data_IF_324880868145
#
_entry.id   IF_324880868145
#
_cell.length_a   1.000
_cell.length_b   1.000
_cell.length_c   1.000
_cell.angle_alpha   90.00
_cell.angle_beta   90.00
_cell.angle_gamma   90.00
#
_symmetry.space_group_name_H-M   'P 1'
#
loop_
_entity.id
_entity.type
_entity.pdbx_description
1 polymer ?
#
# COMPACT_ATOMS: atom_id res chain seq x y z
N UNK A 1 23.55 -0.32 6.82
CA UNK A 1 21.97 0.21 7.18
C UNK A 1 21.39 -1.26 7.25
N UNK A 2 20.69 -1.32 8.50
CA UNK A 2 20.14 -2.64 8.67
C UNK A 2 18.94 -2.27 8.19
N UNK A 3 18.02 -2.52 6.85
CA UNK A 3 17.04 -2.55 5.88
C UNK A 3 15.81 -4.11 6.53
N UNK A 4 14.71 -3.38 6.85
CA UNK A 4 13.96 -4.15 7.79
C UNK A 4 13.15 -4.65 6.52
N UNK A 5 13.13 -6.25 6.10
CA UNK A 5 12.62 -6.74 4.51
C UNK A 5 11.15 -7.17 4.48
N UNK A 6 10.83 -7.66 5.98
CA UNK A 6 9.50 -8.26 5.87
C UNK A 6 8.56 -7.59 6.92
N UNK A 7 7.17 -7.14 7.04
CA UNK A 7 6.80 -6.12 8.34
C UNK A 7 6.66 -6.85 9.37
N UNK A 8 6.83 -8.43 9.75
CA UNK A 8 7.60 -8.97 11.08
C UNK A 8 8.80 -8.83 11.58
N UNK A 9 9.83 -8.16 10.30
CA UNK A 9 11.01 -7.82 10.96
C UNK A 9 10.72 -6.71 11.79
N UNK A 10 10.06 -5.75 11.77
CA UNK A 10 9.94 -4.81 12.51
C UNK A 10 9.30 -5.16 13.99
N UNK A 11 8.72 -6.15 14.36
CA UNK A 11 8.55 -6.40 15.74
C UNK A 11 9.57 -7.09 16.35
N UNK A 12 10.41 -7.57 15.59
CA UNK A 12 11.46 -7.86 15.79
C UNK A 12 13.06 -6.96 15.89
N UNK A 13 12.77 -5.82 15.17
CA UNK A 13 14.06 -4.85 15.06
C UNK A 13 14.32 -3.96 16.32
N UNK A 14 15.28 -3.44 16.63
CA UNK A 14 15.80 -2.10 17.08
C UNK A 14 15.14 -0.98 16.75
N UNK A 15 14.39 -1.12 15.17
CA UNK A 15 13.23 0.27 14.80
C UNK A 15 12.03 -0.26 15.55
N UNK A 16 11.38 -0.75 16.32
CA UNK A 16 10.29 -0.98 17.04
C UNK A 16 10.04 0.15 17.47
N UNK A 17 10.80 0.94 18.02
CA UNK A 17 10.76 2.64 18.68
C UNK A 17 10.35 3.67 17.43
N UNK A 18 10.63 3.09 15.80
CA UNK A 18 10.63 4.07 15.24
C UNK A 18 9.10 3.80 14.17
N UNK A 19 8.88 2.78 14.12
CA UNK A 19 7.34 2.96 13.93
C UNK A 19 6.14 3.83 14.10
N UNK A 20 5.54 4.62 13.58
CA UNK A 20 4.79 5.29 14.23
C UNK A 20 3.63 4.42 15.02
N UNK A 21 3.51 5.01 16.58
CA UNK A 21 2.71 5.01 17.22
C UNK A 21 1.08 4.90 16.81
N UNK A 22 0.95 5.53 15.42
CA UNK A 22 -0.19 5.07 14.61
C UNK A 22 -0.74 3.80 14.46
N UNK A 23 0.37 2.51 14.77
CA UNK A 23 -0.51 1.50 14.12
C UNK A 23 -1.31 1.33 15.86
N UNK A 24 -0.43 1.02 16.91
CA UNK A 24 -0.76 0.86 17.93
C UNK A 24 -2.05 1.95 18.43
N UNK A 25 -2.28 3.53 18.22
CA UNK A 25 -2.96 3.98 18.77
C UNK A 25 -4.17 3.58 18.08
N UNK A 26 -4.26 3.05 16.80
CA UNK A 26 -5.53 2.84 15.79
C UNK A 26 -6.12 1.60 16.52
N UNK A 27 -5.60 0.66 17.61
CA UNK A 27 -5.56 -0.57 18.16
C UNK A 27 -6.48 -0.90 19.81
N UNK A 28 -5.89 0.56 20.42
CA UNK A 28 -5.67 0.80 21.77
C UNK A 28 -7.26 1.78 21.80
N UNK A 29 -7.82 2.03 20.90
CA UNK A 29 -9.19 3.07 21.04
C UNK A 29 -10.36 1.54 21.06
N UNK A 30 -10.24 0.75 20.71
CA UNK A 30 -11.37 -0.69 20.76
C UNK A 30 -11.02 -1.60 21.76
N UNK A 31 -11.83 -1.47 22.94
CA UNK A 31 -12.26 -2.56 23.73
C UNK A 31 -13.19 -3.67 22.37
N UNK A 32 -12.81 -4.46 22.18
CA UNK A 32 -13.33 -5.67 21.55
C UNK A 32 -13.25 -6.98 22.36
N UNK A 33 -14.43 -7.88 22.36
CA UNK A 33 -14.50 -9.20 22.81
C UNK A 33 -13.66 -9.88 21.98
N UNK A 34 -12.91 -10.48 22.64
CA UNK A 34 -11.75 -11.60 22.11
C UNK A 34 -12.30 -12.44 20.90
N UNK A 35 -13.28 -12.55 20.68
CA UNK A 35 -13.81 -13.76 19.09
C UNK A 35 -13.47 -13.43 17.95
N UNK A 36 -13.30 -11.87 17.49
CA UNK A 36 -13.11 -11.63 16.26
C UNK A 36 -11.74 -11.06 15.92
N UNK A 37 -10.84 -12.22 15.94
CA UNK A 37 -9.61 -12.44 15.14
C UNK A 37 -9.34 -11.66 13.26
N UNK A 38 -10.74 -11.89 12.31
CA UNK A 38 -10.70 -11.64 11.51
C UNK A 38 -10.60 -9.94 11.50
N UNK A 39 -9.69 -9.21 12.02
CA UNK A 39 -9.19 -7.89 11.54
C UNK A 39 -9.80 -6.52 11.81
N UNK A 40 -10.18 -5.79 12.45
CA UNK A 40 -10.78 -4.71 12.22
C UNK A 40 -10.89 -3.88 11.41
N UNK A 41 -10.47 -3.40 9.65
CA UNK A 41 -10.77 -3.38 8.49
C UNK A 41 -11.99 -4.21 7.98
N UNK A 42 -11.89 -5.37 8.42
CA UNK A 42 -12.93 -6.20 7.58
C UNK A 42 -14.61 -5.64 8.77
N UNK A 43 -14.26 -5.35 9.91
CA UNK A 43 -15.33 -4.63 10.59
C UNK A 43 -16.33 -3.32 10.53
N UNK A 44 -14.74 -2.44 10.12
CA UNK A 44 -15.24 -1.04 9.75
C UNK A 44 -15.94 -1.25 8.11
N UNK A 45 -15.46 -2.00 7.27
CA UNK A 45 -16.37 -2.19 5.85
C UNK A 45 -17.44 -2.57 6.10
N UNK A 46 -17.54 -3.42 7.10
CA UNK A 46 -18.86 -3.81 6.91
C UNK A 46 -20.19 -3.35 7.45
N UNK A 47 -19.51 -2.47 8.95
CA UNK A 47 -20.60 -1.45 9.48
C UNK A 47 -21.08 -0.29 9.05
N UNK A 48 -20.24 0.47 7.80
CA UNK A 48 -20.50 1.34 6.94
C UNK A 48 -21.00 0.58 6.12
N UNK A 49 -21.12 -0.71 5.13
CA UNK A 49 -22.15 -0.85 4.23
C UNK A 49 -23.47 -1.11 4.65
N UNK A 50 -23.65 -1.43 6.09
CA UNK A 50 -24.40 -1.86 6.25
C UNK A 50 -25.58 -0.55 7.07
N UNK A 51 -24.94 0.10 7.61
CA UNK A 51 -25.59 0.81 8.77
C UNK A 51 -24.88 2.30 8.04
N UNK A 52 -24.22 2.55 6.98
CA UNK A 52 -24.24 4.22 6.58
C UNK A 52 -24.04 4.32 5.42
N UNK A 53 -23.94 3.23 4.44
CA UNK A 53 -23.90 3.61 2.80
C UNK A 53 -25.39 3.65 2.63
N UNK A 54 -26.03 4.74 2.10
CA UNK A 54 -27.38 4.61 1.61
C UNK A 54 -28.52 5.64 2.68
N UNK A 55 -27.68 6.20 3.61
CA UNK A 55 -28.45 6.50 4.82
C UNK A 55 -28.15 8.07 4.85
N UNK A 56 -28.40 9.10 5.39
CA UNK A 56 -27.65 10.17 6.11
C UNK A 56 -27.13 9.90 7.46
N UNK A 57 -26.30 11.05 7.75
CA UNK A 57 -25.84 10.90 8.45
C UNK A 57 -25.82 10.74 10.12
N UNK A 58 -27.75 11.55 10.16
CA UNK A 58 -28.62 11.27 11.04
C UNK A 58 -29.17 10.25 11.46
N UNK A 59 -29.65 9.72 10.23
CA UNK A 59 -30.49 8.17 10.34
C UNK A 59 -29.03 7.73 11.04
N UNK A 60 -28.59 7.42 10.18
CA UNK A 60 -26.89 6.23 10.89
C UNK A 60 -26.87 6.49 12.12
N UNK A 61 -26.69 7.40 12.40
CA UNK A 61 -26.72 7.52 14.11
C UNK A 61 -27.71 7.56 14.81
N UNK A 62 -28.83 7.43 14.22
CA UNK A 62 -30.27 6.95 15.25
C UNK A 62 -30.44 5.15 14.64
N UNK A 63 -29.82 4.59 13.89
CA UNK A 63 -29.52 2.87 14.04
C UNK A 63 -28.31 2.51 14.15
N UNK A 64 -27.95 3.03 15.41
CA UNK A 64 -26.68 2.27 15.69
C UNK A 64 -26.81 0.71 16.02
N UNK A 65 -25.72 -0.04 15.59
CA UNK A 65 -25.46 -1.47 15.54
C UNK A 65 -25.08 -1.91 17.45
N UNK A 66 -26.05 -3.03 17.62
CA UNK A 66 -25.94 -3.50 19.02
C UNK A 66 -24.52 -3.37 19.50
N UNK A 67 -23.79 -4.15 18.92
CA UNK A 67 -22.00 -4.48 19.01
C UNK A 67 -21.31 -3.31 19.19
N UNK A 68 -21.62 -1.98 19.32
CA UNK A 68 -20.72 -0.97 19.55
C UNK A 68 -20.97 0.04 20.22
N UNK A 69 -20.60 0.70 20.88
CA UNK A 69 -20.65 1.59 21.50
C UNK A 69 -20.86 2.97 21.21
N UNK A 70 -21.91 4.21 21.66
CA UNK A 70 -22.79 5.00 21.07
C UNK A 70 -21.29 5.98 20.58
N UNK A 71 -20.86 5.93 21.65
CA UNK A 71 -19.55 7.39 21.29
C UNK A 71 -18.36 6.76 19.79
N UNK A 72 -18.14 5.18 19.85
CA UNK A 72 -17.31 4.63 18.79
C UNK A 72 -18.00 5.24 17.30
N UNK A 73 -19.46 4.57 17.39
CA UNK A 73 -20.49 4.84 16.33
C UNK A 73 -20.29 6.53 15.93
N UNK A 74 -20.68 7.11 16.65
CA UNK A 74 -20.50 8.82 16.46
C UNK A 74 -19.47 9.22 15.95
N UNK A 75 -18.57 8.67 16.34
CA UNK A 75 -16.98 8.90 15.51
C UNK A 75 -17.09 8.39 14.30
N UNK A 76 -17.40 6.84 13.81
CA UNK A 76 -17.34 6.51 12.77
C UNK A 76 -18.34 7.52 12.10
N UNK A 77 -19.53 7.61 12.31
CA UNK A 77 -20.60 8.52 11.32
C UNK A 77 -19.66 10.06 11.05
N UNK A 78 -19.20 10.58 12.13
CA UNK A 78 -18.72 11.96 11.54
C UNK A 78 -17.28 11.76 10.60
N UNK A 79 -16.75 10.89 10.87
CA UNK A 79 -15.74 10.26 9.58
C UNK A 79 -15.86 10.57 8.58
N UNK A 80 -16.70 9.19 8.23
CA UNK A 80 -17.47 9.17 7.29
C UNK A 80 -18.34 9.99 6.22
N UNK A 81 -19.05 10.50 7.38
CA UNK A 81 -19.68 12.12 6.72
C UNK A 81 -18.60 13.39 6.83
N UNK A 82 -17.56 13.74 7.28
CA UNK A 82 -16.64 14.47 6.79
C UNK A 82 -16.51 14.74 5.25
N UNK A 83 -16.40 16.31 4.84
CA UNK A 83 -16.60 16.23 3.24
C UNK A 83 -14.71 16.22 3.15
N UNK A 84 -13.63 16.71 4.13
CA UNK A 84 -12.30 16.05 3.32
C UNK A 84 -12.04 15.25 3.45
N UNK A 85 -13.00 14.19 4.11
CA UNK A 85 -12.28 12.67 4.08
C UNK A 85 -13.11 12.13 2.76
N UNK A 86 -14.10 12.47 2.46
CA UNK A 86 -14.50 11.63 1.54
C UNK A 86 -14.02 12.51 -0.16
N UNK A 87 -13.56 13.86 -0.29
CA UNK A 87 -12.37 14.12 -1.05
C UNK A 87 -11.27 12.94 -1.26
N UNK A 88 -10.72 12.88 -0.15
CA UNK A 88 -9.49 12.06 0.36
C UNK A 88 -9.76 10.46 -0.11
N UNK A 89 -11.24 10.13 0.17
CA UNK A 89 -11.26 8.71 -0.25
C UNK A 89 -11.27 8.63 -1.79
N UNK A 90 -12.17 9.52 -2.47
CA UNK A 90 -12.25 10.02 -3.79
C UNK A 90 -11.27 10.00 -4.97
N UNK A 91 -10.03 10.82 -4.69
CA UNK A 91 -8.81 10.97 -4.86
C UNK A 91 -8.09 9.45 -4.84
N UNK A 92 -7.61 8.79 -3.63
CA UNK A 92 -7.40 7.44 -3.42
C UNK A 92 -8.02 6.77 -4.72
N UNK A 93 -9.25 6.75 -4.62
CA UNK A 93 -9.96 5.92 -5.84
C UNK A 93 -9.44 5.89 -7.12
N UNK A 94 -9.37 7.61 -7.98
CA UNK A 94 -8.51 7.78 -9.03
C UNK A 94 -7.39 7.60 -9.24
N UNK A 95 -6.56 7.90 -8.03
CA UNK A 95 -5.05 7.21 -8.28
C UNK A 95 -4.99 5.41 -8.36
N UNK A 96 -5.83 4.88 -7.15
CA UNK A 96 -5.61 3.52 -7.86
C UNK A 96 -6.53 3.22 -9.19
N UNK A 97 -6.76 3.81 -9.61
CA UNK A 97 -7.50 3.35 -10.95
C UNK A 97 -6.26 3.51 -12.08
N UNK A 98 -5.65 4.95 -11.85
CA UNK A 98 -4.78 5.79 -12.90
C UNK A 98 -3.18 4.84 -12.78
N UNK A 99 -2.79 4.22 -11.87
CA UNK A 99 -2.06 2.98 -11.87
C UNK A 99 -2.18 2.05 -13.15
N UNK A 100 -1.08 2.34 -13.41
CA UNK A 100 -0.88 1.68 -15.09
C UNK A 100 0.03 0.60 -14.83
N UNK A 101 0.95 0.09 -13.73
CA UNK A 101 2.05 -0.53 -13.64
C UNK A 101 2.33 -1.04 -12.25
N UNK A 102 1.07 -2.27 -11.67
CA UNK A 102 1.27 -2.61 -10.44
C UNK A 102 2.74 -3.56 -10.38
N UNK A 103 3.28 -2.98 -9.64
CA UNK A 103 4.25 -3.74 -8.84
C UNK A 103 4.08 -5.36 -8.45
N UNK A 104 5.05 -5.95 -8.71
CA UNK A 104 4.94 -7.53 -8.41
C UNK A 104 6.21 -8.03 -7.42
N UNK A 105 5.92 -7.26 -6.28
CA UNK A 105 7.18 -7.05 -4.89
C UNK A 105 6.71 -8.17 -4.12
N UNK A 106 5.77 -7.97 -4.14
CA UNK A 106 5.04 -8.97 -2.65
C UNK A 106 4.44 -8.11 -1.54
N UNK A 107 5.08 -8.23 -0.79
CA UNK A 107 4.85 -7.55 1.16
C UNK A 107 6.35 -6.72 1.00
N UNK A 108 6.88 -6.77 0.29
CA UNK A 108 8.30 -6.24 0.51
C UNK A 108 8.25 -5.20 -0.27
N UNK A 109 8.73 -3.68 0.60
CA UNK A 109 8.82 -2.48 -0.32
C UNK A 109 9.73 -2.28 -0.93
N UNK A 110 9.88 -1.62 -2.69
CA UNK A 110 11.16 -1.08 -3.29
C UNK A 110 11.98 -0.90 -2.63
N UNK A 111 12.63 -0.35 -1.75
CA UNK A 111 14.05 -0.25 -0.67
C UNK A 111 14.37 -1.95 -0.55
N UNK A 112 13.56 -2.60 0.58
CA UNK A 112 13.63 -3.51 0.60
C UNK A 112 13.77 -4.53 -0.81
N UNK A 113 13.75 -4.58 -1.51
CA UNK A 113 13.24 -5.37 -2.72
C UNK A 113 14.44 -5.10 -3.64
N UNK A 114 15.21 -4.00 -3.44
CA UNK A 114 16.09 -3.12 -3.95
C UNK A 114 17.66 -3.63 -3.38
N UNK A 115 17.85 -3.45 -1.90
CA UNK A 115 19.06 -4.00 -1.49
C UNK A 115 18.94 -5.57 -1.33
N UNK A 116 17.83 -6.36 -1.55
CA UNK A 116 17.76 -7.76 -1.65
C UNK A 116 18.39 -7.84 -3.19
N UNK A 117 17.83 -7.35 -4.47
CA UNK A 117 18.33 -7.85 -5.41
C UNK A 117 20.11 -7.55 -5.67
N UNK A 118 20.44 -6.26 -5.32
CA UNK A 118 21.88 -5.84 -5.29
C UNK A 118 22.58 -6.81 -4.68
N UNK A 119 22.23 -7.55 -3.61
CA UNK A 119 23.09 -8.56 -2.52
C UNK A 119 23.02 -9.79 -3.81
N UNK A 120 21.54 -10.13 -4.07
CA UNK A 120 21.41 -11.19 -4.17
C UNK A 120 21.84 -11.73 -5.70
N UNK A 121 21.49 -10.77 -6.98
CA UNK A 121 21.81 -10.79 -8.14
C UNK A 121 23.44 -10.04 -8.81
N UNK A 122 23.46 -8.39 -8.08
CA UNK A 122 24.55 -7.64 -8.74
C UNK A 122 25.61 -7.97 -7.28
N UNK A 123 26.22 -8.29 -6.44
CA UNK A 123 27.34 -8.62 -5.80
C UNK A 123 27.24 -6.98 -5.21
N UNK A 124 26.25 -6.73 -4.41
CA UNK A 124 26.36 -5.20 -3.64
C UNK A 124 26.34 -3.78 -4.88
N UNK A 125 26.65 -3.97 -6.40
CA UNK A 125 26.76 -3.27 -7.34
C UNK A 125 25.33 -2.60 -7.64
N UNK A 126 25.26 -1.17 -7.98
CA UNK A 126 23.66 -0.48 -8.00
C UNK A 126 23.45 -1.08 -9.37
N UNK A 127 22.04 -1.25 -8.98
CA UNK A 127 21.41 -1.66 -10.41
C UNK A 127 20.73 -0.67 -11.43
N UNK A 128 21.08 -0.93 -12.46
CA UNK A 128 20.58 -0.13 -13.57
C UNK A 128 19.09 0.35 -13.58
N UNK A 129 18.18 1.67 -13.58
CA UNK A 129 16.60 1.66 -13.11
C UNK A 129 15.76 0.88 -13.86
N UNK A 130 16.40 0.89 -15.29
CA UNK A 130 15.77 -0.57 -16.02
C UNK A 130 15.88 -1.75 -15.73
N UNK A 131 16.55 -2.08 -15.22
CA UNK A 131 16.99 -3.58 -14.78
C UNK A 131 15.95 -3.62 -13.49
N UNK A 132 16.02 -2.26 -12.44
CA UNK A 132 15.52 -2.52 -11.47
C UNK A 132 13.39 -2.40 -12.37
N UNK A 133 13.17 -1.77 -12.85
CA UNK A 133 11.93 -2.04 -13.67
C UNK A 133 11.18 -2.98 -13.87
N UNK A 134 12.43 -3.36 -14.49
CA UNK A 134 11.85 -5.55 -15.06
C UNK A 134 11.93 -6.39 -14.02
N UNK A 135 12.73 -6.12 -12.87
CA UNK A 135 12.87 -7.16 -11.67
C UNK A 135 11.82 -6.98 -11.00
N UNK A 136 10.96 -5.80 -10.75
CA UNK A 136 9.79 -4.95 -10.01
C UNK A 136 8.53 -5.18 -10.59
N UNK A 137 8.25 -5.40 -11.91
CA UNK A 137 7.36 -5.55 -12.67
C UNK A 137 7.17 -7.06 -13.33
N UNK A 138 8.01 -8.04 -13.06
CA UNK A 138 7.93 -8.96 -13.78
C UNK A 138 7.65 -10.24 -12.35
N UNK A 139 6.47 -10.84 -13.01
CA UNK A 139 5.52 -12.17 -12.19
C UNK A 139 6.80 -12.58 -11.34
N UNK A 140 7.25 -13.18 -10.32
CA UNK A 140 8.44 -14.06 -9.96
C UNK A 140 8.37 -15.43 -10.50
N UNK A 141 6.90 -16.07 -10.25
CA UNK A 141 6.41 -17.16 -10.66
C UNK A 141 6.11 -17.97 -12.33
N UNK A 142 5.94 -16.78 -13.08
CA UNK A 142 5.67 -17.11 -14.04
C UNK A 142 6.39 -16.67 -15.31
N UNK A 143 7.18 -15.36 -14.51
CA UNK A 143 8.20 -14.48 -15.55
C UNK A 143 7.07 -13.45 -16.96
N UNK A 144 6.32 -13.72 -16.20
CA UNK A 144 4.87 -12.72 -17.46
C UNK A 144 5.08 -11.29 -16.69
N UNK A 145 5.08 -10.51 -17.93
CA UNK A 145 4.65 -9.07 -17.74
C UNK A 145 3.59 -8.84 -18.18
N UNK A 146 3.00 -7.59 -17.88
CA UNK A 146 1.89 -7.25 -18.83
C UNK A 146 2.37 -6.49 -20.20
N UNK A 147 1.22 -6.15 -20.90
CA UNK A 147 1.76 -5.47 -22.31
C UNK A 147 2.03 -4.25 -21.90
N UNK A 148 1.66 -3.26 -21.39
CA UNK A 148 1.84 -1.96 -20.86
C UNK A 148 3.02 -2.25 -19.83
N UNK A 149 3.73 -2.75 -19.67
CA UNK A 149 4.75 -2.88 -18.27
C UNK A 149 6.32 -3.37 -19.93
N UNK A 150 5.71 -4.06 -20.89
CA UNK A 150 6.97 -4.16 -21.94
C UNK A 150 7.07 -3.59 -22.63
N UNK A 151 6.16 -2.49 -23.45
CA UNK A 151 5.77 -1.26 -23.86
C UNK A 151 7.00 -0.31 -23.16
N UNK A 152 6.36 -0.27 -21.98
CA UNK A 152 7.28 0.68 -20.90
C UNK A 152 8.98 0.70 -20.92
N UNK A 153 8.83 -0.86 -20.68
CA UNK A 153 10.89 -1.43 -20.91
C UNK A 153 11.55 -1.07 -22.00
N UNK A 154 10.62 -1.92 -23.14
CA UNK A 154 10.78 -1.17 -24.83
C UNK A 154 11.42 0.28 -24.79
N UNK A 155 10.83 1.04 -24.42
CA UNK A 155 11.23 2.61 -24.71
C UNK A 155 11.94 3.39 -23.42
N UNK A 156 12.35 2.28 -22.37
CA UNK A 156 13.42 3.31 -21.51
C UNK A 156 15.10 2.45 -22.19
N UNK A 157 14.75 1.19 -22.66
CA UNK A 157 16.20 0.70 -23.75
C UNK A 157 16.45 1.12 -24.93
N UNK A 158 15.39 1.36 -25.63
CA UNK A 158 15.60 2.76 -26.69
C UNK A 158 15.67 3.84 -26.15
N UNK A 159 15.69 4.20 -25.28
CA UNK A 159 15.96 5.69 -24.50
C UNK A 159 17.78 5.76 -23.97
N UNK A 160 17.74 4.66 -23.59
CA UNK A 160 19.18 4.25 -23.53
C UNK A 160 20.16 4.62 -24.35
N UNK A 161 19.61 3.68 -25.49
CA UNK A 161 20.16 3.35 -26.89
C UNK A 161 20.62 4.92 -27.51
N UNK A 162 20.14 5.42 -27.15
CA UNK A 162 19.97 7.29 -27.91
C UNK A 162 20.97 7.99 -27.24
N UNK A 163 21.18 7.81 -25.73
CA UNK A 163 21.95 8.46 -24.56
C UNK A 163 23.21 8.15 -25.01
N UNK A 164 23.63 7.02 -25.17
CA UNK A 164 25.08 6.30 -25.17
C UNK A 164 25.35 6.43 -27.17
N UNK A 165 24.44 6.74 -28.12
CA UNK A 165 25.01 6.96 -29.47
C UNK A 165 25.38 8.70 -29.62
N UNK A 166 24.98 9.39 -28.84
CA UNK A 166 25.02 10.79 -29.03
C UNK A 166 26.40 11.28 -28.12
N UNK A 167 27.19 10.54 -26.94
CA UNK A 167 28.01 10.50 -26.82
C UNK A 167 29.51 9.87 -27.15
N UNK A 168 29.21 9.27 -28.26
CA UNK A 168 29.95 8.49 -29.07
C UNK A 168 30.19 9.95 -30.64
N UNK A 169 29.61 11.09 -30.79
CA UNK A 169 29.84 11.58 -31.76
C UNK A 169 30.18 13.48 -30.99
N UNK A 170 31.31 13.52 -30.27
CA UNK A 170 32.02 14.71 -30.10
C UNK A 170 33.75 14.91 -30.05
#
# INVERSE_FOLDING_TARGET
MHVAMHWNDYDKSPLKHVIPHAIKDIALNFEMEKDDKKGVRQQRYRLKKKYFNGYTAQEALSNKPANITHENWTRHVNKWSDERNKEICQMNKENREAVKHHQKTGSMSYVAFFSKLEKDKYNNQDTSPIEFFKATQTKSKTGSRSEPTLLAHNAMEKKRETQSEGIGRS
#
